data_IF_053410483750
#
_entry.id   IF_053410483750
#
_cell.length_a   1.000
_cell.length_b   1.000
_cell.length_c   1.000
_cell.angle_alpha   90.00
_cell.angle_beta   90.00
_cell.angle_gamma   90.00
#
_symmetry.space_group_name_H-M   'P 1'
#
loop_
_entity.id
_entity.type
_entity.pdbx_description
1 polymer ?
#
# COMPACT_ATOMS: atom_id res chain seq x y z
N UNK A 1 9.22 -5.18 -16.07
CA UNK A 1 8.80 -6.79 -15.47
C UNK A 1 7.51 -6.99 -16.39
N UNK A 2 7.56 -8.27 -16.26
CA UNK A 2 7.05 -8.84 -16.99
C UNK A 2 5.23 -8.81 -15.48
N UNK A 3 4.48 -9.04 -16.59
CA UNK A 3 2.94 -8.70 -16.42
C UNK A 3 2.49 -9.77 -15.20
N UNK A 4 3.23 -10.49 -15.10
CA UNK A 4 3.05 -11.82 -13.92
C UNK A 4 3.60 -11.78 -12.61
N UNK A 5 4.62 -10.88 -12.25
CA UNK A 5 5.41 -10.25 -11.59
C UNK A 5 4.71 -9.03 -10.79
N UNK A 6 3.99 -8.33 -11.55
CA UNK A 6 3.19 -7.05 -11.33
C UNK A 6 2.20 -7.94 -10.82
N UNK A 7 1.21 -8.28 -11.55
CA UNK A 7 0.30 -9.17 -10.73
C UNK A 7 -0.10 -10.15 -8.88
N UNK A 8 1.54 -10.55 -8.75
CA UNK A 8 1.67 -11.32 -7.43
C UNK A 8 2.04 -10.07 -7.12
N UNK A 9 3.01 -9.14 -7.33
CA UNK A 9 3.20 -7.76 -5.73
C UNK A 9 1.70 -7.48 -5.84
N UNK A 10 0.56 -6.91 -6.90
CA UNK A 10 -0.57 -6.05 -6.48
C UNK A 10 -1.21 -6.96 -5.61
N UNK A 11 -1.55 -8.12 -5.49
CA UNK A 11 -1.94 -9.72 -4.78
C UNK A 11 -1.08 -9.45 -3.67
N UNK A 12 -0.03 -9.71 -3.06
CA UNK A 12 0.83 -9.81 -2.07
C UNK A 12 0.55 -8.40 -1.18
N UNK A 13 0.12 -6.99 -1.30
CA UNK A 13 -0.10 -5.99 -1.60
C UNK A 13 -1.44 -5.95 -0.43
N UNK A 14 -2.59 -6.42 -1.74
CA UNK A 14 -3.73 -6.17 -1.47
C UNK A 14 -3.83 -7.53 0.04
N UNK A 15 -3.22 -8.21 0.46
CA UNK A 15 -3.82 -9.87 0.70
C UNK A 15 -2.84 -8.82 2.36
N UNK A 16 -1.94 -8.53 2.85
CA UNK A 16 -1.19 -7.94 3.27
C UNK A 16 -1.81 -6.47 4.09
N UNK A 17 -2.79 -5.82 3.43
CA UNK A 17 -3.72 -4.57 3.67
C UNK A 17 -4.81 -5.59 4.34
N UNK A 18 -5.66 -6.58 3.89
CA UNK A 18 -6.77 -7.03 4.54
C UNK A 18 -6.26 -7.46 5.67
N UNK A 19 -5.41 -8.38 6.24
CA UNK A 19 -4.94 -8.85 6.83
C UNK A 19 -4.59 -8.01 8.04
N UNK A 20 -3.63 -6.95 8.01
CA UNK A 20 -3.42 -5.68 8.75
C UNK A 20 -4.84 -5.00 9.24
N UNK A 21 -5.74 -4.71 8.28
CA UNK A 21 -6.59 -4.33 8.69
C UNK A 21 -7.72 -4.82 9.57
N UNK A 22 -7.52 -6.27 9.37
CA UNK A 22 -8.48 -7.19 10.47
C UNK A 22 -7.49 -7.74 11.43
N UNK A 23 -6.44 -7.66 11.31
CA UNK A 23 -5.64 -7.08 12.93
C UNK A 23 -5.81 -6.07 13.81
N UNK A 24 -6.19 -5.15 13.25
CA UNK A 24 -6.19 -3.63 13.99
C UNK A 24 -4.85 -2.95 13.80
N UNK A 25 -4.04 -3.25 13.13
CA UNK A 25 -2.96 -2.93 12.90
C UNK A 25 -2.53 -1.73 11.64
N UNK A 26 -3.50 -0.39 11.69
CA UNK A 26 -3.74 0.56 11.23
C UNK A 26 -2.36 1.15 10.63
N UNK A 27 -1.36 1.35 11.07
CA UNK A 27 -0.33 2.09 10.71
C UNK A 27 0.67 0.95 9.67
N UNK A 28 0.26 -0.35 9.51
CA UNK A 28 1.24 -1.08 8.42
C UNK A 28 0.53 -1.16 7.54
N UNK A 29 -1.17 -1.34 7.80
CA UNK A 29 -2.05 -1.06 6.65
C UNK A 29 -2.11 -0.06 5.79
N UNK A 30 -2.03 1.22 6.23
CA UNK A 30 -1.63 2.56 5.91
C UNK A 30 -0.75 2.62 4.80
N UNK A 31 0.47 2.03 5.33
CA UNK A 31 2.35 1.98 4.30
C UNK A 31 1.49 1.02 3.37
N UNK A 32 1.02 -0.23 3.74
CA UNK A 32 0.67 -1.16 2.27
C UNK A 32 -0.25 -0.54 1.49
N UNK A 33 -1.29 0.67 1.55
CA UNK A 33 -2.07 1.06 0.89
C UNK A 33 -1.44 2.02 0.36
N UNK A 34 -0.33 2.77 1.35
CA UNK A 34 0.41 3.92 -0.20
C UNK A 34 1.29 3.38 -1.09
N UNK A 35 1.77 1.97 -0.54
CA UNK A 35 2.47 1.08 -1.88
C UNK A 35 1.64 0.94 -2.59
N UNK A 36 0.09 0.63 -2.57
CA UNK A 36 -0.41 0.06 -3.46
C UNK A 36 -0.68 1.36 -4.48
N UNK A 37 -1.28 2.59 -3.75
CA UNK A 37 -1.52 3.93 -4.87
C UNK A 37 -0.25 4.09 -5.73
N UNK A 38 0.67 4.12 -5.03
CA UNK A 38 2.17 4.36 -5.42
C UNK A 38 2.90 3.81 -6.46
N UNK A 39 2.43 3.10 -6.56
CA UNK A 39 2.40 1.92 -7.92
C UNK A 39 1.12 1.97 -8.57
N UNK A 40 0.39 2.47 -8.41
CA UNK A 40 -0.84 2.72 -9.50
C UNK A 40 -2.04 1.56 -9.24
N UNK A 41 -1.29 0.67 -8.52
CA UNK A 41 -2.51 -0.30 -8.39
C UNK A 41 -4.01 -0.37 -7.74
N UNK A 42 -4.55 -1.35 -8.39
CA UNK A 42 -6.23 -0.79 -8.03
C UNK A 42 -6.42 -1.61 -6.87
N UNK A 43 -7.30 -0.62 -5.96
CA UNK A 43 -7.67 -0.98 -4.45
C UNK A 43 -8.80 -1.05 -4.65
N UNK A 44 -9.45 -2.74 -4.61
CA UNK A 44 -11.10 -2.22 -4.26
C UNK A 44 -11.97 -1.37 -3.38
N UNK A 45 -12.55 -1.38 -4.12
CA UNK A 45 -13.49 -0.08 -3.10
C UNK A 45 -14.28 -0.46 -2.02
N UNK A 46 -14.20 -2.34 -1.92
CA UNK A 46 -15.01 -2.57 -0.13
C UNK A 46 -14.30 -2.44 0.81
N UNK A 47 -12.81 -1.98 0.03
CA UNK A 47 -11.68 -1.89 0.86
C UNK A 47 -11.55 -0.62 1.87
N UNK A 48 -12.11 0.63 1.17
CA UNK A 48 -12.00 1.72 1.08
C UNK A 48 -12.80 2.49 2.55
N UNK A 49 -13.73 1.81 3.49
CA UNK A 49 -14.20 2.55 4.25
C UNK A 49 -13.12 2.03 5.46
N UNK A 50 -12.80 1.07 5.83
CA UNK A 50 -11.86 0.67 6.40
C UNK A 50 -10.40 0.94 6.27
N UNK A 51 -9.48 1.87 5.13
CA UNK A 51 -8.54 2.02 5.05
C UNK A 51 -8.80 3.71 5.38
N UNK A 52 -10.03 4.39 5.14
CA UNK A 52 -10.44 5.56 5.81
C UNK A 52 -10.85 5.55 7.15
N UNK A 53 -11.15 4.69 8.03
CA UNK A 53 -11.10 4.63 9.33
C UNK A 53 -9.93 4.43 9.92
N UNK A 54 -9.07 3.52 9.04
CA UNK A 54 -7.42 3.40 9.56
C UNK A 54 -6.78 4.47 9.86
N UNK A 55 -7.28 5.77 9.10
CA UNK A 55 -6.61 7.16 8.07
C UNK A 55 -6.84 7.65 9.83
N UNK A 56 -8.34 7.46 9.37
CA UNK A 56 -8.87 8.93 10.66
C UNK A 56 -7.88 8.75 12.19
N UNK A 57 -6.93 7.69 12.48
CA UNK A 57 -6.84 7.26 13.62
C UNK A 57 -4.93 7.70 13.30
N UNK A 58 -4.90 8.48 12.49
CA UNK A 58 -3.55 8.73 12.50
C UNK A 58 -3.55 10.48 12.73
N UNK A 59 -2.25 11.24 12.72
CA UNK A 59 -2.19 12.63 12.41
C UNK A 59 -1.40 12.50 11.02
N UNK A 60 -2.22 13.84 10.18
CA UNK A 60 -1.59 14.30 8.87
C UNK A 60 -0.35 13.90 8.80
N UNK A 61 0.73 14.68 9.72
CA UNK A 61 2.04 13.99 8.89
C UNK A 61 2.59 12.72 8.85
N UNK A 62 1.64 12.11 10.18
CA UNK A 62 2.26 10.65 10.32
C UNK A 62 1.79 10.15 8.60
N UNK A 63 0.25 10.05 8.29
CA UNK A 63 -0.25 9.79 7.00
C UNK A 63 0.98 10.17 5.74
N UNK A 64 1.28 11.77 5.66
CA UNK A 64 2.49 12.33 4.73
C UNK A 64 3.79 11.18 4.63
N UNK A 65 4.35 11.03 5.90
CA UNK A 65 5.16 10.15 5.95
C UNK A 65 5.10 8.75 5.68
N UNK A 66 4.29 7.83 5.68
CA UNK A 66 3.54 6.59 5.23
C UNK A 66 3.51 7.03 3.73
N UNK A 67 2.95 7.86 3.30
CA UNK A 67 2.82 8.28 1.96
C UNK A 67 4.42 8.32 1.03
N UNK A 68 5.26 9.37 1.73
CA UNK A 68 6.52 8.87 1.34
C UNK A 68 7.26 7.87 1.18
N UNK A 69 7.33 7.39 2.32
CA UNK A 69 7.72 6.04 2.12
C UNK A 69 6.98 4.55 1.15
N UNK A 70 6.24 4.48 1.03
CA UNK A 70 5.22 4.12 0.12
C UNK A 70 6.14 4.81 -1.70
N UNK A 71 6.24 6.00 -1.98
CA UNK A 71 6.94 6.27 -3.05
C UNK A 71 8.29 5.93 -3.05
N UNK A 72 9.22 6.31 -2.08
CA UNK A 72 10.53 5.73 -2.04
C UNK A 72 10.66 4.00 -2.00
N UNK A 73 10.15 3.22 -1.30
CA UNK A 73 9.91 2.47 -2.30
C UNK A 73 9.65 1.24 -3.27
N UNK A 74 8.17 2.51 -3.66
CA UNK A 74 7.76 2.03 -5.34
C UNK A 74 9.18 2.33 -6.33
N UNK A 75 9.50 3.40 -6.09
CA UNK A 75 10.90 4.05 -6.94
C UNK A 75 12.17 3.32 -7.13
N UNK A 76 11.97 2.41 -5.91
CA UNK A 76 13.26 1.16 -5.63
C UNK A 76 13.01 0.23 -6.39
N UNK A 77 12.15 -0.04 -6.40
CA UNK A 77 11.40 -1.63 -6.57
C UNK A 77 11.48 -2.01 -8.24
N UNK A 78 10.97 -0.25 -8.75
CA UNK A 78 10.84 0.03 -10.06
C UNK A 78 12.08 0.00 -11.32
N UNK A 79 13.53 0.34 -10.12
CA UNK A 79 15.06 0.99 -10.42
C UNK A 79 15.15 -1.06 -10.79
N UNK A 80 14.90 -1.68 -9.61
CA UNK A 80 15.25 -3.27 -10.19
C UNK A 80 14.77 -4.33 -11.22
N UNK A 81 14.04 -3.36 -11.98
CA UNK A 81 13.60 -4.12 -13.40
C UNK A 81 14.43 -3.66 -14.26
N UNK A 82 15.83 -3.45 -14.25
CA UNK A 82 16.51 -3.04 -15.08
C UNK A 82 18.08 -3.41 -15.56
N UNK A 83 17.65 -4.76 -15.28
CA UNK A 83 18.50 -6.08 -16.01
C UNK A 83 18.30 -7.06 -16.30
#
# INVERSE_FOLDING_TARGET
MPAEAHDEQQRYLLDGLSESLARGHYKVALRRYFMLVAREFGVPADIQPEVEQAASRCRPEELQRMADSGRAWAAMVSRRGSW
#
